data_IF_917650893566
#
_entry.id   IF_917650893566
#
_cell.length_a   1.000
_cell.length_b   1.000
_cell.length_c   1.000
_cell.angle_alpha   90.00
_cell.angle_beta   90.00
_cell.angle_gamma   90.00
#
_symmetry.space_group_name_H-M   'P 1'
#
loop_
_entity.id
_entity.type
_entity.pdbx_description
1 polymer ?
#
# COMPACT_ATOMS: atom_id res chain seq x y z
N UNK A 1 -11.39 -20.68 16.46
CA UNK A 1 -11.87 -19.99 15.40
C UNK A 1 -11.14 -18.59 15.35
N UNK A 2 -10.20 -17.92 14.82
CA UNK A 2 -10.08 -16.59 14.89
C UNK A 2 -11.22 -15.65 14.41
N UNK A 3 -10.66 -14.68 15.25
CA UNK A 3 -12.07 -13.59 15.31
C UNK A 3 -11.50 -12.72 13.93
N UNK A 4 -12.72 -12.11 13.62
CA UNK A 4 -12.32 -10.92 12.26
C UNK A 4 -11.50 -10.12 12.53
N UNK A 5 -11.63 -9.43 13.36
CA UNK A 5 -10.35 -8.62 13.98
C UNK A 5 -8.89 -8.95 13.93
N UNK A 6 -8.79 -10.38 14.31
CA UNK A 6 -7.34 -11.10 14.32
C UNK A 6 -7.13 -10.90 12.93
N UNK A 7 -8.14 -11.49 12.09
CA UNK A 7 -7.48 -11.85 10.70
C UNK A 7 -7.40 -10.18 10.11
N UNK A 8 -7.85 -9.49 10.28
CA UNK A 8 -7.83 -8.12 9.62
C UNK A 8 -6.50 -7.51 10.36
N UNK A 9 -6.31 -7.73 10.93
CA UNK A 9 -5.07 -7.43 11.98
C UNK A 9 -3.39 -7.68 11.14
N UNK A 10 -3.46 -9.03 11.15
CA UNK A 10 -2.63 -10.02 9.98
C UNK A 10 -3.17 -9.69 9.02
N UNK A 11 -3.91 -9.47 7.93
CA UNK A 11 -4.13 -8.56 6.97
C UNK A 11 -2.92 -6.94 6.52
N UNK A 12 -3.73 -6.45 7.67
CA UNK A 12 -2.88 -5.05 7.74
C UNK A 12 -1.19 -5.54 7.91
N UNK A 13 -0.91 -6.28 8.88
CA UNK A 13 0.97 -6.31 9.23
C UNK A 13 1.41 -7.33 8.02
N UNK A 14 0.36 -8.20 7.10
CA UNK A 14 1.11 -8.45 5.62
C UNK A 14 1.30 -6.92 4.67
N UNK A 15 0.37 -6.10 4.55
CA UNK A 15 0.27 -5.10 3.49
C UNK A 15 1.39 -4.25 4.32
N UNK A 16 1.87 -3.98 5.49
CA UNK A 16 3.30 -3.22 6.21
C UNK A 16 4.27 -3.51 5.49
N UNK A 17 4.26 -5.26 5.66
CA UNK A 17 5.72 -5.75 5.13
C UNK A 17 6.09 -5.81 3.50
N UNK A 18 5.20 -5.72 2.67
CA UNK A 18 4.67 -5.65 1.43
C UNK A 18 5.40 -4.21 0.65
N UNK A 19 4.46 -3.53 1.31
CA UNK A 19 4.30 -2.24 0.70
C UNK A 19 5.59 -1.55 0.00
N UNK A 20 6.60 -1.67 0.97
CA UNK A 20 7.94 -1.20 0.64
C UNK A 20 8.71 -1.54 -0.70
N UNK A 21 7.98 -3.11 -0.88
CA UNK A 21 8.43 -3.37 -2.59
C UNK A 21 7.79 -2.84 -3.96
N UNK A 22 6.50 -1.91 -3.39
CA UNK A 22 6.17 -1.22 -3.98
C UNK A 22 6.18 -0.33 -5.17
N UNK A 23 7.27 0.04 -4.15
CA UNK A 23 8.35 1.96 -4.53
C UNK A 23 9.54 1.42 -5.54
N UNK A 24 9.70 2.42 -5.98
CA UNK A 24 11.45 2.12 -7.00
C UNK A 24 12.28 2.38 -5.57
N UNK A 25 13.18 1.76 -5.42
CA UNK A 25 14.69 1.82 -4.50
C UNK A 25 15.37 2.82 -4.53
N UNK A 26 15.39 3.42 -5.95
CA UNK A 26 16.05 4.62 -5.59
C UNK A 26 15.44 5.63 -5.55
N UNK A 27 14.16 6.50 -6.16
CA UNK A 27 13.51 7.50 -6.44
C UNK A 27 12.09 7.07 -5.41
N UNK A 28 11.86 6.64 -4.94
CA UNK A 28 10.60 5.97 -3.89
C UNK A 28 9.63 6.45 -5.01
N UNK A 29 9.52 6.12 -5.98
CA UNK A 29 8.12 6.20 -7.14
C UNK A 29 7.50 5.20 -6.95
N UNK A 30 6.28 5.07 -6.90
CA UNK A 30 4.73 4.23 -6.08
C UNK A 30 5.01 3.34 -7.75
N UNK A 31 4.73 2.36 -7.47
CA UNK A 31 4.74 1.37 -8.73
C UNK A 31 5.18 2.25 -10.47
N UNK A 32 6.42 2.72 -9.79
CA UNK A 32 7.17 3.62 -11.35
C UNK A 32 8.23 2.06 -12.33
N UNK A 33 8.06 1.21 -11.99
CA UNK A 33 9.15 0.06 -12.68
C UNK A 33 7.41 -1.19 -13.18
N UNK A 34 7.54 -2.12 -14.05
CA UNK A 34 6.52 -3.24 -13.88
C UNK A 34 7.01 -3.94 -13.16
N UNK A 35 7.77 -4.46 -11.91
CA UNK A 35 8.00 -5.34 -10.92
C UNK A 35 7.09 -4.66 -9.80
N UNK A 36 7.29 -3.60 -9.96
CA UNK A 36 6.61 -2.93 -8.48
C UNK A 36 5.42 -2.36 -8.89
N UNK A 37 4.75 -2.07 -10.02
CA UNK A 37 3.87 -2.47 -10.51
C UNK A 37 2.96 -4.06 -10.35
N UNK A 38 3.71 -4.48 -10.15
CA UNK A 38 2.95 -6.15 -10.26
C UNK A 38 2.91 -6.84 -8.88
N UNK A 39 4.47 -6.12 -8.16
CA UNK A 39 3.84 -6.19 -6.92
C UNK A 39 2.75 -5.74 -6.04
N UNK A 40 2.54 -4.17 -6.94
CA UNK A 40 0.92 -3.23 -6.50
C UNK A 40 -0.19 -3.61 -6.77
N UNK A 41 -0.38 -4.88 -7.56
CA UNK A 41 -1.48 -5.15 -8.45
C UNK A 41 -1.43 -6.63 -7.56
N UNK A 42 -0.74 -6.95 -6.91
CA UNK A 42 -0.52 -8.35 -6.23
C UNK A 42 -1.39 -8.15 -4.59
N UNK A 43 -1.03 -6.84 -4.56
CA UNK A 43 -0.85 -6.63 -2.91
C UNK A 43 -2.76 -5.71 -3.06
N UNK A 44 -3.16 -5.11 -4.01
CA UNK A 44 -4.15 -4.64 -3.92
C UNK A 44 -5.50 -5.51 -4.27
N UNK A 45 -5.06 -6.83 -5.20
CA UNK A 45 -5.91 -8.03 -4.95
C UNK A 45 -6.17 -8.59 -3.25
N UNK A 46 -4.94 -8.62 -2.77
CA UNK A 46 -4.46 -9.53 -1.50
C UNK A 46 -5.48 -8.67 -0.54
N UNK A 47 -5.84 -7.31 -0.48
CA UNK A 47 -6.10 -6.18 0.34
C UNK A 47 -7.67 -6.25 -0.03
N UNK A 48 -8.31 -6.30 -1.44
CA UNK A 48 -9.44 -6.40 -1.46
C UNK A 48 -10.23 -7.60 -1.04
N UNK A 49 -9.68 -8.65 -1.33
CA UNK A 49 -9.84 -10.26 -0.82
C UNK A 49 -10.05 -10.28 0.82
N UNK A 50 -9.20 -9.71 1.44
CA UNK A 50 -9.09 -9.73 2.86
C UNK A 50 -10.18 -8.38 3.22
N UNK A 51 -11.25 -7.45 2.44
CA UNK A 51 -12.04 -6.62 3.01
C UNK A 51 -11.15 -5.51 3.44
N UNK A 52 -10.00 -5.43 3.52
CA UNK A 52 -9.02 -3.84 3.75
C UNK A 52 -9.63 -2.94 3.26
N UNK A 53 -9.78 -1.99 3.57
CA UNK A 53 -10.31 -0.80 3.22
C UNK A 53 -9.15 -0.06 2.39
N UNK A 54 -9.89 1.03 1.82
CA UNK A 54 -8.52 2.02 1.13
C UNK A 54 -7.94 2.80 2.26
N UNK A 55 -8.55 3.68 2.72
CA UNK A 55 -7.93 4.51 3.76
C UNK A 55 -7.07 3.48 4.62
N UNK A 56 -7.09 2.43 4.73
CA UNK A 56 -6.37 1.18 6.05
C UNK A 56 -5.10 0.88 5.02
N UNK A 57 -5.33 1.17 3.53
CA UNK A 57 -3.92 0.48 2.97
C UNK A 57 -3.02 1.80 2.12
N UNK A 58 -4.18 2.77 2.35
CA UNK A 58 -3.64 4.00 1.88
C UNK A 58 -3.05 5.15 2.93
N UNK A 59 -3.33 4.71 4.18
CA UNK A 59 -2.41 5.35 5.48
C UNK A 59 -1.74 3.91 5.90
N UNK A 60 -1.25 2.87 5.55
CA UNK A 60 0.02 2.06 5.65
C UNK A 60 0.97 2.27 4.19
N UNK A 61 0.98 2.85 3.14
CA UNK A 61 1.73 3.62 2.42
C UNK A 61 2.50 4.67 2.64
N UNK A 62 1.18 5.74 3.47
CA UNK A 62 1.65 6.54 4.01
C UNK A 62 2.74 6.74 4.81
N UNK A 63 1.96 5.91 5.63
CA UNK A 63 3.38 5.67 7.31
C UNK A 63 4.90 4.86 6.45
N UNK A 64 4.70 4.29 5.84
CA UNK A 64 5.95 3.42 4.95
C UNK A 64 6.81 4.54 4.32
N UNK A 65 6.49 5.73 3.64
CA UNK A 65 6.76 7.08 3.11
C UNK A 65 7.14 7.88 4.65
N UNK A 66 6.72 8.18 5.25
CA UNK A 66 7.15 9.11 6.22
C UNK A 66 8.24 8.11 7.16
N UNK A 67 8.35 6.82 7.39
CA UNK A 67 9.45 6.05 7.61
C UNK A 67 10.92 6.00 7.23
N UNK A 68 10.42 6.30 5.70
CA UNK A 68 11.50 6.46 4.85
C UNK A 68 12.24 7.87 4.81
N UNK A 69 11.64 8.50 5.39
CA UNK A 69 12.06 10.58 5.74
C UNK A 69 11.85 10.45 4.15
N UNK A 70 10.87 10.55 3.20
CA UNK A 70 10.36 10.72 1.90
C UNK A 70 9.83 12.73 2.30
N UNK A 71 10.46 13.58 1.70
CA UNK A 71 9.70 14.72 1.89
C UNK A 71 8.39 15.38 1.31
N UNK A 72 7.82 15.88 2.13
CA UNK A 72 6.50 16.35 1.99
C UNK A 72 5.98 16.36 0.86
N UNK A 73 6.59 17.25 -0.50
CA UNK A 73 6.27 17.47 -1.84
C UNK A 73 5.91 16.40 -2.18
N UNK A 74 7.08 15.25 -2.20
CA UNK A 74 7.08 13.86 -3.02
C UNK A 74 5.90 13.18 -2.39
N UNK A 75 5.67 12.93 -1.27
CA UNK A 75 4.63 12.48 -0.47
C UNK A 75 3.41 13.01 -1.19
N UNK A 76 2.85 14.26 -1.29
CA UNK A 76 2.14 15.11 -2.04
C UNK A 76 1.73 14.37 -3.46
N UNK A 77 2.52 14.57 -3.51
CA UNK A 77 2.61 13.60 -5.74
C UNK A 77 2.77 12.59 -5.74
N UNK A 78 2.91 11.76 -4.68
CA UNK A 78 2.67 9.88 -4.77
C UNK A 78 1.23 9.23 -4.28
N UNK A 79 0.80 10.28 -3.17
CA UNK A 79 -0.74 9.43 -2.55
C UNK A 79 -1.58 9.88 -3.39
N UNK A 80 -1.87 10.65 -4.03
CA UNK A 80 -3.09 10.46 -4.92
C UNK A 80 -3.04 8.97 -6.02
N UNK A 81 -1.88 9.10 -6.11
CA UNK A 81 -1.28 7.56 -7.63
C UNK A 81 -1.80 6.58 -6.83
N UNK A 82 -1.51 6.43 -5.53
CA UNK A 82 -1.49 5.28 -4.75
C UNK A 82 -3.11 5.19 -4.44
N UNK A 83 -3.35 6.05 -3.93
CA UNK A 83 -5.12 6.20 -3.62
C UNK A 83 -6.05 5.42 -4.51
N UNK A 84 -5.72 5.97 -5.89
CA UNK A 84 -6.16 5.95 -7.22
C UNK A 84 -6.04 4.35 -7.89
N UNK A 85 -4.92 4.13 -7.49
CA UNK A 85 -4.22 2.86 -7.38
C UNK A 85 -5.47 1.63 -7.36
N UNK A 86 -5.54 1.79 -5.50
CA UNK A 86 -5.55 0.62 -4.70
C UNK A 86 -7.18 1.45 -4.87
N UNK A 87 -8.03 1.85 -4.95
CA UNK A 87 -9.29 2.27 -5.35
C UNK A 87 -9.97 1.40 -6.36
N UNK A 88 -9.43 0.80 -7.12
CA UNK A 88 -9.74 0.10 -8.76
C UNK A 88 -10.65 -1.07 -8.17
N UNK A 89 -10.09 -2.04 -7.05
CA UNK A 89 -10.40 -2.44 -6.19
C UNK A 89 -11.30 -2.79 -4.92
N UNK A 90 -10.42 -1.42 -4.11
CA UNK A 90 -11.16 -1.42 -2.51
C UNK A 90 -12.12 -0.58 -2.57
N UNK A 91 -13.05 -0.58 -2.14
CA UNK A 91 -14.50 0.30 -2.09
C UNK A 91 -14.08 1.16 -0.40
#
# INVERSE_FOLDING_TARGET
MANSSELKAEALDYVKQKIAGCFGSDDGIFAGHQTDEDRAKGLRQFAANKGLSLDEVSGVAMDYMQQKGYIRDHIDEQMPEIRKFFKKKIS
#
